data_IF_734140318168
#
_entry.id   IF_734140318168
#
_cell.length_a   1.000
_cell.length_b   1.000
_cell.length_c   1.000
_cell.angle_alpha   90.00
_cell.angle_beta   90.00
_cell.angle_gamma   90.00
#
_symmetry.space_group_name_H-M   'P 1'
#
loop_
_entity.id
_entity.type
_entity.pdbx_description
1 polymer ?
#
# COMPACT_ATOMS: atom_id res chain seq x y z
N UNK A 1 -28.14 8.09 48.37
CA UNK A 1 -26.78 7.96 48.56
C UNK A 1 -26.83 7.06 47.27
N UNK A 2 -26.29 7.57 45.94
CA UNK A 2 -25.58 6.56 45.00
C UNK A 2 -24.46 5.88 45.43
N UNK A 3 -24.66 4.43 45.38
CA UNK A 3 -23.60 3.56 45.75
C UNK A 3 -22.50 3.82 44.17
N UNK A 4 -21.55 4.59 45.22
CA UNK A 4 -20.63 4.16 44.12
C UNK A 4 -19.49 3.16 43.83
N UNK A 5 -19.70 2.82 42.37
CA UNK A 5 -19.74 1.48 41.81
C UNK A 5 -18.20 1.22 42.31
N UNK A 6 -18.00 0.21 42.81
CA UNK A 6 -16.35 -0.51 43.00
C UNK A 6 -15.52 -0.59 41.60
N UNK A 7 -14.28 0.13 41.42
CA UNK A 7 -13.55 0.05 41.13
C UNK A 7 -12.47 -1.23 40.99
N UNK A 8 -12.75 -2.59 40.66
CA UNK A 8 -11.74 -3.75 40.80
C UNK A 8 -10.57 -3.95 40.35
N UNK A 9 -10.39 -3.04 39.20
CA UNK A 9 -9.34 -3.23 38.22
C UNK A 9 -8.25 -2.71 38.95
N UNK A 10 -7.96 -1.34 39.37
CA UNK A 10 -6.44 -0.72 39.87
C UNK A 10 -7.05 -1.78 41.68
N UNK A 11 -7.46 -1.89 42.23
CA UNK A 11 -7.40 -2.74 43.38
C UNK A 11 -6.97 -4.15 42.91
N UNK A 12 -7.47 -5.06 42.07
CA UNK A 12 -6.62 -6.37 41.84
C UNK A 12 -4.89 -5.90 41.13
N UNK A 13 -4.85 -5.05 40.40
CA UNK A 13 -3.59 -4.65 40.39
C UNK A 13 -2.24 -4.21 41.60
N UNK A 14 -3.11 -3.51 42.24
CA UNK A 14 -2.45 -3.60 43.54
C UNK A 14 -2.14 -4.52 44.54
N UNK A 15 -3.24 -5.45 44.82
CA UNK A 15 -3.38 -6.47 45.32
C UNK A 15 -2.06 -7.74 44.84
N UNK A 16 -1.48 -7.78 43.11
CA UNK A 16 -0.92 -8.11 42.49
C UNK A 16 0.48 -7.76 42.68
N UNK A 17 0.63 -6.47 42.80
CA UNK A 17 2.27 -6.11 43.17
C UNK A 17 2.45 -6.42 44.75
N UNK A 18 1.65 -6.43 45.76
CA UNK A 18 1.75 -6.50 47.13
C UNK A 18 1.97 -7.91 47.06
N UNK A 19 1.67 -9.12 46.46
CA UNK A 19 1.89 -10.25 46.09
C UNK A 19 2.99 -10.82 45.63
N UNK A 20 3.61 -10.47 44.90
CA UNK A 20 5.39 -10.09 43.92
C UNK A 20 5.98 -9.32 44.71
N UNK A 21 5.39 -8.66 45.81
CA UNK A 21 6.49 -7.51 46.20
C UNK A 21 7.85 -8.14 46.57
N UNK A 22 7.86 -9.49 47.18
CA UNK A 22 9.30 -9.92 46.75
C UNK A 22 10.28 -10.38 46.29
N UNK A 23 9.56 -10.21 45.21
CA UNK A 23 10.25 -10.27 43.39
C UNK A 23 10.41 -9.00 42.72
N UNK A 24 9.83 -7.93 43.43
CA UNK A 24 9.68 -6.33 42.57
C UNK A 24 10.93 -5.48 42.46
N UNK A 25 11.73 -5.80 42.87
CA UNK A 25 12.92 -5.74 42.24
C UNK A 25 13.48 -6.34 40.14
N UNK A 26 12.81 -6.96 40.20
CA UNK A 26 12.79 -7.84 38.33
C UNK A 26 11.34 -7.70 38.15
N UNK A 27 10.64 -7.05 38.34
CA UNK A 27 9.48 -7.61 37.61
C UNK A 27 8.36 -5.24 37.35
N UNK A 28 8.23 -5.07 36.19
CA UNK A 28 7.63 -3.93 35.93
C UNK A 28 6.09 -4.50 35.52
N UNK A 29 5.52 -3.22 36.57
CA UNK A 29 3.84 -3.07 35.97
C UNK A 29 3.27 -2.00 35.40
N UNK A 30 3.11 -2.32 33.80
CA UNK A 30 2.55 -1.19 33.11
C UNK A 30 0.96 -1.51 33.41
N UNK A 31 0.61 -0.25 33.30
CA UNK A 31 -0.79 -0.12 33.14
C UNK A 31 -1.69 0.00 32.12
N UNK A 32 -3.12 -0.92 31.51
CA UNK A 32 -3.67 -0.37 30.32
C UNK A 32 -3.04 -0.43 29.29
N UNK A 33 -1.62 -0.93 29.13
CA UNK A 33 -1.04 -1.24 27.81
C UNK A 33 -0.94 -1.11 26.85
N UNK A 34 -1.33 -0.25 25.60
CA UNK A 34 -1.64 -0.06 24.35
C UNK A 34 -0.87 -0.78 23.38
N UNK A 35 -1.60 -1.79 22.94
CA UNK A 35 -1.04 -3.19 21.98
C UNK A 35 -0.49 -2.23 21.07
N UNK A 36 -1.75 -1.19 20.31
CA UNK A 36 -0.97 -0.43 19.44
C UNK A 36 -1.36 0.97 19.35
N UNK A 37 -0.18 2.32 18.34
CA UNK A 37 -0.58 3.35 18.30
C UNK A 37 -2.12 3.78 17.65
N UNK A 38 -2.19 3.16 16.62
CA UNK A 38 -3.65 2.87 16.24
C UNK A 38 -4.39 1.96 16.81
N UNK A 39 -6.03 1.99 16.28
CA UNK A 39 -6.73 0.80 16.72
C UNK A 39 -6.38 -0.18 15.64
N UNK A 40 -6.37 -1.45 15.85
CA UNK A 40 -6.02 -2.44 15.35
C UNK A 40 -7.29 -2.73 14.47
N UNK A 41 -7.09 -2.76 13.16
CA UNK A 41 -7.96 -3.41 11.70
C UNK A 41 -7.46 -4.45 11.14
N UNK A 42 -8.53 -5.06 10.53
CA UNK A 42 -8.35 -6.21 9.68
C UNK A 42 -8.19 -5.61 8.26
N UNK A 43 -7.58 -6.05 7.51
CA UNK A 43 -7.16 -5.58 6.05
C UNK A 43 -8.79 -5.90 4.93
N UNK A 44 -8.92 -7.17 5.60
CA UNK A 44 -10.42 -7.68 4.33
C UNK A 44 -11.08 -8.61 5.45
N UNK A 45 -12.37 -8.38 5.75
CA UNK A 45 -13.29 -9.36 6.03
C UNK A 45 -13.97 -9.24 5.04
N UNK A 46 -13.83 -11.32 4.97
CA UNK A 46 -15.55 -11.45 3.70
C UNK A 46 -16.47 -12.59 4.44
N UNK A 47 -17.71 -12.12 4.59
CA UNK A 47 -18.38 -12.65 4.80
C UNK A 47 -19.39 -13.88 3.98
N UNK A 48 -19.75 -15.01 4.37
CA UNK A 48 -20.72 -15.41 3.28
C UNK A 48 -22.13 -14.80 3.83
N UNK A 49 -22.82 -14.51 3.18
CA UNK A 49 -23.74 -13.96 3.20
C UNK A 49 -24.96 -15.79 3.59
N UNK A 50 -24.54 -16.43 2.96
CA UNK A 50 -25.47 -17.62 3.42
C UNK A 50 -24.47 -19.07 4.06
N UNK A 51 -24.93 -19.25 5.26
CA UNK A 51 -24.17 -20.45 5.76
C UNK A 51 -23.87 -21.64 4.96
N UNK A 52 -22.85 -22.31 4.84
CA UNK A 52 -22.64 -23.56 4.09
C UNK A 52 -22.74 -23.61 2.58
N UNK A 53 -22.71 -22.39 1.84
CA UNK A 53 -22.80 -22.23 1.11
C UNK A 53 -20.89 -22.13 0.38
N UNK A 54 -20.68 -23.18 -0.32
CA UNK A 54 -19.59 -23.66 -0.96
C UNK A 54 -18.78 -22.78 -1.96
N UNK A 55 -17.76 -22.24 -2.34
CA UNK A 55 -16.88 -21.60 -3.11
C UNK A 55 -16.27 -21.91 -3.85
N UNK A 56 -16.35 -22.37 -5.30
CA UNK A 56 -16.10 -23.05 -6.48
C UNK A 56 -14.70 -22.64 -6.79
N UNK A 57 -14.13 -21.40 -6.54
CA UNK A 57 -12.74 -20.82 -6.75
C UNK A 57 -11.57 -21.45 -5.82
N UNK A 58 -10.58 -21.60 -6.13
CA UNK A 58 -9.76 -22.64 -5.68
C UNK A 58 -9.45 -21.31 -3.89
N UNK A 59 -8.90 -20.19 -4.10
CA UNK A 59 -8.45 -19.10 -3.66
C UNK A 59 -9.40 -18.86 -2.20
N UNK A 60 -10.95 -19.19 -2.25
CA UNK A 60 -11.92 -19.06 -1.30
C UNK A 60 -12.70 -20.05 -0.91
N UNK A 61 -11.55 -22.16 -1.61
CA UNK A 61 -12.65 -23.03 -1.33
C UNK A 61 -12.60 -23.10 0.33
N UNK A 62 -11.83 -22.88 0.90
CA UNK A 62 -11.34 -23.08 2.52
C UNK A 62 -12.29 -22.21 3.14
N UNK A 63 -12.42 -20.85 2.67
CA UNK A 63 -13.37 -20.28 3.63
C UNK A 63 -14.14 -20.74 4.51
N UNK A 64 -14.44 -20.30 5.53
CA UNK A 64 -15.49 -20.72 6.59
C UNK A 64 -16.54 -19.58 6.52
N UNK A 65 -17.65 -19.00 6.92
CA UNK A 65 -18.39 -18.27 6.85
C UNK A 65 -17.64 -17.15 7.06
N UNK A 66 -16.68 -16.43 8.10
CA UNK A 66 -15.99 -15.53 8.30
C UNK A 66 -14.39 -15.80 7.56
N UNK A 67 -13.75 -15.37 6.83
CA UNK A 67 -12.70 -15.09 6.29
C UNK A 67 -11.45 -13.66 6.66
N UNK A 68 -10.87 -13.96 7.37
CA UNK A 68 -10.09 -12.57 7.92
C UNK A 68 -8.56 -13.00 6.92
N UNK A 69 -9.27 -11.21 6.29
CA UNK A 69 -7.45 -11.68 5.30
C UNK A 69 -6.24 -10.33 5.59
N UNK A 70 -5.02 -11.09 5.86
CA UNK A 70 -3.83 -10.01 5.58
C UNK A 70 -2.84 -9.91 4.65
N UNK A 71 -3.61 -8.65 4.18
CA UNK A 71 -2.41 -8.43 2.80
C UNK A 71 -1.18 -7.83 2.71
N UNK A 72 -0.19 -8.43 2.29
CA UNK A 72 1.33 -7.48 2.15
C UNK A 72 1.86 -7.51 0.97
N UNK A 73 1.97 -5.97 0.28
CA UNK A 73 2.11 -5.59 -0.98
C UNK A 73 3.67 -6.40 -1.63
N UNK A 74 3.56 -6.22 -2.67
CA UNK A 74 4.67 -7.10 -3.56
C UNK A 74 5.85 -6.99 -3.49
N UNK A 75 6.09 -5.63 -2.47
CA UNK A 75 7.51 -5.44 -2.16
C UNK A 75 7.76 -6.03 -0.56
N UNK A 76 6.54 -6.30 0.14
CA UNK A 76 7.05 -6.68 1.54
C UNK A 76 6.65 -8.24 1.18
N UNK A 77 6.92 -8.95 2.65
CA UNK A 77 6.98 -10.01 3.13
C UNK A 77 6.21 -10.52 4.13
N UNK A 78 5.23 -11.89 4.20
CA UNK A 78 4.94 -12.16 5.22
C UNK A 78 5.45 -12.76 6.21
N UNK A 79 5.49 -12.08 7.17
CA UNK A 79 6.96 -12.30 8.52
C UNK A 79 5.98 -13.30 9.35
N UNK A 80 6.98 -13.65 10.14
CA UNK A 80 6.10 -14.29 11.68
C UNK A 80 5.38 -13.72 12.59
N UNK A 81 5.80 -12.51 12.37
CA UNK A 81 4.80 -11.42 13.18
C UNK A 81 3.25 -11.27 12.81
N UNK A 82 3.20 -11.28 11.50
CA UNK A 82 1.59 -10.80 10.45
C UNK A 82 1.14 -12.75 11.08
N UNK A 83 1.84 -13.77 11.09
CA UNK A 83 1.16 -14.69 11.73
C UNK A 83 0.44 -14.66 13.17
N UNK A 84 1.27 -14.33 14.35
CA UNK A 84 0.59 -13.76 15.17
C UNK A 84 -0.34 -12.41 15.48
N UNK A 85 -0.41 -11.68 14.64
CA UNK A 85 -1.05 -10.44 14.59
C UNK A 85 -2.53 -11.13 13.61
N UNK A 86 -2.79 -11.65 13.14
CA UNK A 86 -3.73 -12.34 12.24
C UNK A 86 -4.24 -12.77 13.24
N UNK A 87 -3.69 -13.66 13.86
CA UNK A 87 -4.65 -14.77 14.80
C UNK A 87 -4.81 -13.76 16.20
N UNK A 88 -4.37 -12.73 16.37
CA UNK A 88 -4.60 -12.34 17.25
C UNK A 88 -5.78 -11.35 17.71
N UNK A 89 -6.00 -10.44 16.24
CA UNK A 89 -7.12 -10.06 15.76
C UNK A 89 -8.88 -10.56 15.54
N UNK A 90 -7.95 -11.87 14.96
CA UNK A 90 -9.18 -13.36 15.01
C UNK A 90 -9.91 -13.63 16.36
N UNK A 91 -9.22 -13.50 17.10
CA UNK A 91 -9.67 -14.42 18.27
C UNK A 91 -10.45 -12.88 18.96
N UNK A 92 -9.85 -11.28 19.10
CA UNK A 92 -10.41 -9.88 19.31
C UNK A 92 -11.62 -10.14 18.49
N UNK A 93 -12.20 -10.74 17.26
CA UNK A 93 -12.85 -10.20 16.45
C UNK A 93 -14.30 -11.57 16.61
N UNK A 94 -13.74 -12.55 17.08
CA UNK A 94 -14.72 -13.94 17.68
C UNK A 94 -14.74 -13.81 18.90
N UNK A 95 -14.33 -12.73 19.98
CA UNK A 95 -14.72 -12.23 21.28
C UNK A 95 -15.40 -11.22 21.50
N UNK A 96 -15.28 -9.95 20.67
CA UNK A 96 -16.03 -8.59 20.84
C UNK A 96 -17.17 -8.58 19.99
N UNK A 97 -18.15 -9.65 20.74
CA UNK A 97 -19.34 -10.33 20.18
C UNK A 97 -20.53 -9.77 21.57
N UNK A 98 -21.86 -9.68 20.67
CA UNK A 98 -22.87 -9.26 22.53
C UNK A 98 -22.98 -10.38 23.19
N UNK A 99 -22.76 -11.55 22.36
CA UNK A 99 -23.25 -12.95 23.10
C UNK A 99 -22.37 -14.09 23.12
N UNK A 100 -21.84 -14.63 23.86
CA UNK A 100 -21.02 -16.02 24.18
C UNK A 100 -21.09 -17.02 23.15
N UNK A 101 -20.30 -16.81 21.83
CA UNK A 101 -19.98 -17.93 20.88
C UNK A 101 -20.90 -17.20 19.52
N UNK A 102 -21.31 -16.06 19.42
CA UNK A 102 -22.40 -15.31 18.66
C UNK A 102 -21.38 -15.83 17.30
N UNK A 103 -19.81 -15.41 17.04
CA UNK A 103 -18.91 -16.15 16.23
C UNK A 103 -18.40 -17.08 17.05
N UNK A 104 -18.80 -18.91 15.87
CA UNK A 104 -18.24 -19.97 16.81
C UNK A 104 -16.31 -20.37 15.60
N UNK A 105 -15.21 -20.09 16.40
CA UNK A 105 -14.72 -20.50 16.37
C UNK A 105 -14.27 -21.58 14.73
N UNK A 106 -15.33 -22.53 14.52
CA UNK A 106 -15.29 -23.80 13.96
C UNK A 106 -16.09 -22.70 12.12
N UNK A 107 -16.35 -21.43 12.28
CA UNK A 107 -16.96 -20.35 11.38
C UNK A 107 -15.85 -19.62 10.78
N UNK A 108 -15.08 -19.60 11.38
CA UNK A 108 -13.27 -18.46 11.37
C UNK A 108 -12.49 -19.28 10.64
N UNK A 109 -12.08 -18.40 9.44
CA UNK A 109 -10.50 -19.02 8.56
C UNK A 109 -10.00 -17.58 8.30
N UNK A 110 -8.40 -18.03 8.39
CA UNK A 110 -7.73 -16.62 8.38
C UNK A 110 -6.73 -17.18 6.70
N UNK A 111 -6.97 -16.23 5.97
CA UNK A 111 -5.76 -15.85 5.10
C UNK A 111 -4.64 -15.02 4.56
N UNK A 112 -3.39 -15.09 4.93
CA UNK A 112 -2.22 -14.36 4.42
C UNK A 112 -1.99 -14.53 3.23
N UNK A 113 -1.72 -13.54 2.95
CA UNK A 113 -1.74 -12.95 1.04
C UNK A 113 -0.09 -12.09 0.82
N UNK A 114 0.26 -12.53 -0.06
CA UNK A 114 1.58 -12.25 -0.43
C UNK A 114 2.06 -12.18 -1.66
N UNK A 115 3.35 -11.82 -2.14
CA UNK A 115 3.62 -12.18 -3.67
C UNK A 115 4.69 -13.24 -3.44
N UNK A 116 5.57 -12.89 -2.33
CA UNK A 116 6.55 -13.95 -2.56
C UNK A 116 6.64 -15.36 -1.65
N UNK A 117 7.03 -16.56 -1.61
CA UNK A 117 6.48 -17.61 -0.88
C UNK A 117 7.12 -17.29 0.34
N UNK A 118 6.66 -17.15 1.35
CA UNK A 118 7.10 -16.59 2.73
C UNK A 118 8.18 -18.11 3.36
N UNK A 119 9.13 -18.21 3.23
CA UNK A 119 10.08 -19.22 3.49
C UNK A 119 10.05 -19.55 5.04
N UNK A 120 10.68 -18.20 5.87
CA UNK A 120 10.89 -17.95 7.28
C UNK A 120 9.32 -18.41 8.13
N UNK A 121 8.64 -18.05 7.63
CA UNK A 121 7.39 -18.31 8.63
C UNK A 121 7.31 -19.75 8.37
N UNK A 122 7.16 -20.45 7.13
CA UNK A 122 6.53 -22.03 7.17
C UNK A 122 8.01 -23.09 7.86
N UNK A 123 8.77 -22.18 7.65
CA UNK A 123 10.14 -22.81 8.47
C UNK A 123 9.66 -23.01 10.04
N UNK A 124 9.38 -21.88 10.65
CA UNK A 124 8.93 -21.36 11.71
C UNK A 124 7.92 -22.50 12.23
N UNK A 125 6.69 -22.48 11.47
CA UNK A 125 5.64 -22.85 12.07
C UNK A 125 6.10 -24.46 12.11
N UNK A 126 6.43 -24.91 10.87
CA UNK A 126 6.97 -26.05 10.64
C UNK A 126 7.95 -26.94 12.27
N UNK A 127 9.25 -25.93 11.80
CA UNK A 127 9.94 -26.35 13.59
C UNK A 127 9.55 -26.23 14.98
N UNK A 128 8.92 -25.30 15.33
CA UNK A 128 7.91 -25.09 16.53
C UNK A 128 6.56 -25.61 16.64
N UNK A 129 5.33 -25.45 15.75
CA UNK A 129 4.21 -26.19 15.97
C UNK A 129 4.08 -27.57 15.04
N UNK A 130 5.26 -27.90 14.18
CA UNK A 130 4.80 -29.32 13.67
C UNK A 130 3.94 -29.14 12.57
N UNK A 131 3.91 -27.95 12.09
CA UNK A 131 2.59 -27.89 11.29
C UNK A 131 2.33 -28.75 10.26
N UNK A 132 1.96 -29.12 9.55
CA UNK A 132 1.56 -29.72 8.49
C UNK A 132 0.98 -28.80 7.55
N UNK A 133 1.30 -28.78 6.30
CA UNK A 133 1.97 -27.52 4.67
C UNK A 133 1.43 -28.38 3.13
N UNK A 134 -0.30 -28.72 3.08
CA UNK A 134 -0.42 -29.04 1.86
C UNK A 134 -0.75 -27.76 1.22
N UNK A 135 0.25 -28.13 -0.43
CA UNK A 135 0.16 -27.26 -1.45
C UNK A 135 -1.07 -27.84 -1.96
N UNK A 136 -2.49 -27.43 -1.78
CA UNK A 136 -3.59 -27.39 -2.15
C UNK A 136 -3.78 -27.27 -3.74
N UNK A 137 -3.24 -26.15 -4.41
CA UNK A 137 -3.10 -25.53 -5.64
C UNK A 137 -2.58 -24.86 -5.90
N UNK A 138 -2.00 -24.56 -7.11
CA UNK A 138 -1.38 -23.50 -7.49
C UNK A 138 -0.68 -21.97 -6.39
N UNK A 139 0.17 -21.84 -5.85
CA UNK A 139 0.17 -20.55 -4.65
C UNK A 139 -0.33 -20.67 -3.74
N UNK A 140 -1.68 -21.68 -3.33
CA UNK A 140 -2.23 -22.01 -2.42
C UNK A 140 -1.95 -22.69 -1.48
N UNK A 141 -1.60 -22.45 -0.61
CA UNK A 141 -1.00 -23.13 0.81
C UNK A 141 -1.97 -23.53 1.82
N UNK A 142 -2.53 -24.82 2.61
CA UNK A 142 -3.17 -24.67 3.30
C UNK A 142 -2.17 -25.55 4.59
N UNK A 143 -2.45 -24.68 5.83
CA UNK A 143 -1.67 -25.07 7.24
C UNK A 143 -2.56 -25.43 8.24
N UNK A 144 -2.65 -26.61 8.37
CA UNK A 144 -3.10 -27.15 9.59
C UNK A 144 -2.64 -27.28 10.61
N UNK A 145 -3.29 -27.89 11.74
CA UNK A 145 -3.22 -27.77 13.34
C UNK A 145 -3.05 -26.60 14.11
N UNK A 146 -3.98 -25.34 13.46
CA UNK A 146 -3.88 -24.25 14.15
C UNK A 146 -5.67 -24.22 14.83
N UNK A 147 -5.59 -22.94 15.66
CA UNK A 147 -7.27 -22.72 16.60
C UNK A 147 -8.21 -22.23 15.16
N UNK A 148 -7.51 -21.31 13.99
CA UNK A 148 -8.40 -21.41 12.98
C UNK A 148 -7.78 -22.63 11.82
N UNK A 149 -8.71 -22.77 10.70
CA UNK A 149 -7.47 -23.13 9.26
C UNK A 149 -7.01 -21.73 8.72
N UNK A 150 -5.87 -21.76 8.22
CA UNK A 150 -4.87 -21.16 7.80
C UNK A 150 -4.81 -21.05 6.39
N UNK A 151 -4.91 -20.51 5.22
CA UNK A 151 -4.62 -20.04 4.12
C UNK A 151 -3.57 -19.40 3.81
N UNK A 152 -2.38 -19.84 3.15
CA UNK A 152 -0.59 -18.23 2.52
C UNK A 152 -1.73 -18.55 1.12
N UNK A 153 -1.16 -17.37 0.76
CA UNK A 153 -1.62 -17.37 -0.88
C UNK A 153 -0.54 -16.61 -1.39
N UNK A 154 0.46 -17.25 -2.23
CA UNK A 154 1.22 -16.84 -2.83
C UNK A 154 1.56 -16.49 -4.86
N UNK A 155 1.08 -14.82 -4.57
CA UNK A 155 -0.18 -14.58 -5.39
C UNK A 155 1.04 -14.60 -6.62
N UNK A 156 2.18 -14.72 -6.89
CA UNK A 156 3.02 -14.83 -8.19
C UNK A 156 3.05 -16.35 -8.45
N UNK A 157 2.48 -17.20 -7.36
CA UNK A 157 2.47 -18.75 -7.89
C UNK A 157 0.86 -19.17 -8.29
N UNK A 158 0.12 -18.10 -8.21
CA UNK A 158 -1.43 -18.76 -8.42
C UNK A 158 -1.59 -19.04 -10.18
N UNK A 159 -2.61 -19.72 -10.48
CA UNK A 159 -3.02 -19.73 -11.96
C UNK A 159 -3.15 -18.56 -12.33
N UNK A 160 -2.51 -18.45 -13.65
CA UNK A 160 -3.12 -17.14 -14.41
C UNK A 160 -4.42 -17.04 -14.85
N UNK A 161 -4.59 -18.10 -15.45
CA UNK A 161 -6.05 -18.52 -15.98
C UNK A 161 -6.86 -18.21 -15.07
N UNK A 162 -7.34 -19.12 -13.89
CA UNK A 162 -8.65 -18.93 -12.69
C UNK A 162 -8.07 -17.59 -12.28
N UNK A 163 -7.26 -16.66 -11.68
CA UNK A 163 -6.79 -15.87 -10.80
C UNK A 163 -6.57 -14.76 -11.92
N UNK A 164 -7.00 -14.45 -12.94
CA UNK A 164 -6.37 -13.39 -13.63
C UNK A 164 -5.85 -12.14 -12.85
N UNK A 165 -6.19 -11.30 -12.42
CA UNK A 165 -6.71 -9.91 -11.38
C UNK A 165 -5.41 -10.39 -10.23
N UNK A 166 -5.49 -11.50 -9.24
CA UNK A 166 -4.47 -11.43 -8.14
C UNK A 166 -3.11 -11.85 -8.94
N UNK A 167 -3.66 -12.55 -9.42
CA UNK A 167 -1.91 -13.50 -9.69
C UNK A 167 -1.06 -12.41 -10.86
N UNK A 168 -1.62 -10.81 -11.04
CA UNK A 168 -0.93 -9.86 -11.42
C UNK A 168 -0.79 -8.70 -11.11
N UNK A 169 -1.07 -8.53 -9.74
CA UNK A 169 -1.14 -7.47 -9.05
C UNK A 169 0.08 -7.01 -8.25
N UNK A 170 0.94 -6.65 -8.94
CA UNK A 170 2.54 -6.85 -9.27
C UNK A 170 3.21 -5.92 -10.29
N UNK A 171 4.40 -5.26 -10.16
CA UNK A 171 5.34 -4.05 -10.87
C UNK A 171 6.02 -4.84 -12.03
N UNK A 172 5.89 -6.16 -12.06
CA UNK A 172 6.59 -6.62 -12.97
C UNK A 172 6.02 -7.67 -14.17
N UNK A 173 4.90 -6.64 -15.03
CA UNK A 173 3.99 -7.55 -15.69
C UNK A 173 4.23 -7.90 -17.35
N UNK A 174 4.17 -9.22 -17.72
CA UNK A 174 4.76 -9.26 -19.46
C UNK A 174 3.73 -8.43 -20.53
N UNK A 175 4.06 -8.28 -21.54
CA UNK A 175 3.22 -7.83 -22.41
C UNK A 175 2.25 -8.56 -22.71
N UNK A 176 2.50 -10.34 -22.98
CA UNK A 176 1.73 -10.86 -23.86
C UNK A 176 0.90 -12.04 -22.69
N UNK A 177 1.75 -12.06 -21.79
CA UNK A 177 1.17 -13.23 -20.75
C UNK A 177 0.26 -12.31 -19.78
N UNK A 178 0.53 -11.17 -19.20
CA UNK A 178 0.14 -10.83 -18.37
C UNK A 178 -0.95 -9.54 -18.82
N UNK A 179 -0.40 -8.34 -19.64
CA UNK A 179 -0.81 -7.57 -19.62
C UNK A 179 -2.27 -7.42 -20.73
N UNK A 180 -2.24 -8.54 -22.05
CA UNK A 180 -3.32 -8.57 -22.68
C UNK A 180 -4.23 -9.39 -22.31
N UNK A 181 -4.12 -10.16 -21.44
CA UNK A 181 -5.27 -10.93 -20.92
C UNK A 181 -5.81 -10.42 -19.70
N UNK A 182 -4.71 -9.55 -19.38
CA UNK A 182 -5.99 -8.00 -18.32
C UNK A 182 -6.70 -7.04 -19.13
N UNK A 183 -6.09 -6.92 -19.59
CA UNK A 183 -7.02 -5.73 -20.90
C UNK A 183 -8.65 -6.69 -21.73
N UNK A 184 -8.29 -7.73 -21.70
CA UNK A 184 -9.05 -8.88 -22.42
C UNK A 184 -10.28 -8.89 -21.02
N UNK A 185 -9.77 -9.28 -20.14
CA UNK A 185 -10.52 -8.92 -18.56
C UNK A 185 -11.03 -7.57 -18.24
N UNK A 186 -10.94 -6.71 -18.67
CA UNK A 186 -11.10 -5.44 -18.04
C UNK A 186 -12.28 -4.78 -18.86
N UNK A 187 -11.93 -5.01 -20.69
CA UNK A 187 -13.06 -4.97 -21.37
C UNK A 187 -14.20 -4.75 -21.18
N UNK A 188 -15.03 -3.89 -20.98
CA UNK A 188 -16.31 -4.22 -20.56
C UNK A 188 -16.94 -3.72 -19.46
N UNK A 189 -16.05 -3.86 -18.65
CA UNK A 189 -15.81 -3.53 -17.12
C UNK A 189 -15.78 -2.24 -16.64
N UNK A 190 -15.09 -1.13 -17.70
CA UNK A 190 -14.31 0.04 -17.17
C UNK A 190 -15.64 0.73 -16.27
N UNK A 191 -16.99 0.84 -16.35
CA UNK A 191 -17.64 1.58 -15.19
C UNK A 191 -17.85 0.96 -14.07
N UNK A 192 -17.10 -0.02 -13.57
CA UNK A 192 -17.26 -1.17 -12.82
C UNK A 192 -15.88 -0.52 -11.49
N UNK A 193 -16.24 0.44 -10.32
CA UNK A 193 -15.21 0.71 -9.72
C UNK A 193 -14.39 0.07 -9.44
N UNK A 194 -14.35 -1.63 -9.08
CA UNK A 194 -13.41 -2.65 -8.48
C UNK A 194 -12.40 -2.83 -9.43
N UNK A 195 -13.14 -2.85 -10.91
CA UNK A 195 -12.27 -3.18 -11.90
C UNK A 195 -10.97 -2.02 -12.37
N UNK A 196 -11.87 -0.68 -12.13
CA UNK A 196 -11.13 0.11 -12.45
C UNK A 196 -9.60 0.67 -11.44
N UNK A 197 -9.85 0.47 -10.08
CA UNK A 197 -9.64 0.57 -9.15
C UNK A 197 -8.07 -0.53 -9.31
N UNK A 198 -8.56 -1.44 -9.52
CA UNK A 198 -7.43 -3.15 -9.93
C UNK A 198 -6.57 -1.97 -10.79
N UNK A 199 -7.15 -1.92 -12.15
CA UNK A 199 -6.27 -1.61 -13.05
C UNK A 199 -5.32 -0.60 -12.81
N UNK A 200 -6.51 0.64 -12.18
CA UNK A 200 -5.65 1.69 -12.13
C UNK A 200 -3.98 1.59 -11.98
N UNK A 201 -4.31 0.73 -10.25
CA UNK A 201 -3.00 1.19 -9.60
C UNK A 201 -2.14 -0.23 -10.40
N UNK A 202 -2.40 -1.40 -11.49
CA UNK A 202 -1.57 -2.43 -11.78
C UNK A 202 -0.91 -1.48 -13.52
N UNK A 203 -1.89 -0.56 -13.96
CA UNK A 203 -1.38 0.25 -14.94
C UNK A 203 0.40 1.12 -14.60
N UNK A 204 -0.18 2.06 -13.18
CA UNK A 204 0.97 2.52 -12.90
C UNK A 204 1.67 1.69 -12.60
N UNK A 205 1.82 0.76 -11.97
CA UNK A 205 2.75 0.14 -11.51
C UNK A 205 3.80 -0.47 -12.64
N UNK A 206 3.43 -0.83 -13.28
CA UNK A 206 3.81 -1.27 -14.82
C UNK A 206 3.77 -0.32 -16.13
N UNK A 207 3.52 1.19 -15.91
CA UNK A 207 3.67 1.83 -17.07
C UNK A 207 4.41 2.02 -18.15
N UNK A 208 5.38 1.64 -18.17
CA UNK A 208 6.69 1.49 -18.81
C UNK A 208 6.27 0.31 -20.01
N UNK A 209 5.89 -0.52 -19.37
CA UNK A 209 5.31 -2.00 -20.19
C UNK A 209 4.14 -1.81 -21.12
N UNK A 210 3.20 -0.91 -20.43
CA UNK A 210 1.68 -0.58 -20.90
C UNK A 210 2.25 0.50 -22.24
N UNK A 211 3.10 1.43 -22.04
CA UNK A 211 3.04 2.21 -22.95
C UNK A 211 4.38 1.63 -24.48
N UNK A 212 4.86 0.34 -24.04
CA UNK A 212 5.44 -0.63 -25.17
C UNK A 212 3.96 -1.41 -25.51
N UNK A 213 3.31 -1.77 -25.10
CA UNK A 213 1.99 -2.67 -25.26
C UNK A 213 1.36 -1.54 -26.54
N UNK A 214 0.91 -0.64 -26.23
CA UNK A 214 0.16 0.36 -26.51
C UNK A 214 0.38 0.43 -28.31
N UNK A 215 1.56 0.39 -28.35
CA UNK A 215 2.52 0.38 -29.90
C UNK A 215 1.93 -1.03 -30.53
N UNK A 216 1.82 -2.46 -30.10
CA UNK A 216 1.72 -3.29 -30.59
C UNK A 216 0.45 -4.19 -30.33
N UNK A 217 -0.73 -3.41 -29.81
CA UNK A 217 -1.45 -4.62 -29.44
C UNK A 217 -2.61 -3.44 -29.57
N UNK A 218 -4.28 -3.63 -30.67
CA UNK A 218 -5.04 -3.05 -30.96
C UNK A 218 -6.04 -2.94 -29.92
N UNK A 219 -5.94 -4.12 -28.98
CA UNK A 219 -7.16 -4.13 -28.01
C UNK A 219 -6.88 -3.16 -26.63
N UNK A 220 -5.06 -2.71 -26.53
CA UNK A 220 -5.08 -2.10 -25.35
C UNK A 220 -5.17 -0.50 -25.82
N UNK A 221 -4.92 -0.27 -27.02
CA UNK A 221 -5.28 1.24 -28.04
C UNK A 221 -6.28 1.81 -27.42
N UNK A 222 -7.34 0.68 -28.27
CA UNK A 222 -8.91 0.96 -27.63
C UNK A 222 -9.44 1.44 -26.58
N UNK A 223 -9.38 0.68 -25.35
CA UNK A 223 -9.20 0.38 -24.05
C UNK A 223 -8.74 1.51 -22.81
N UNK A 224 -7.67 2.01 -24.22
CA UNK A 224 -7.11 2.97 -23.09
C UNK A 224 -6.65 4.08 -23.87
N UNK A 225 -7.63 4.54 -25.18
CA UNK A 225 -7.71 5.60 -26.22
C UNK A 225 -7.78 7.13 -25.32
N UNK A 226 -8.45 6.74 -24.20
CA UNK A 226 -9.18 8.23 -24.13
C UNK A 226 -8.47 8.50 -22.72
N UNK A 227 -8.59 7.87 -21.96
CA UNK A 227 -7.88 8.27 -20.46
C UNK A 227 -6.21 8.42 -20.30
N UNK A 228 -5.52 7.41 -21.43
CA UNK A 228 -4.17 7.80 -22.10
C UNK A 228 -3.88 9.60 -22.20
N UNK A 229 -4.58 9.64 -23.41
CA UNK A 229 -4.58 10.99 -24.17
C UNK A 229 -4.86 12.20 -23.07
N UNK A 230 -5.34 12.20 -22.61
CA UNK A 230 -5.43 13.12 -21.18
C UNK A 230 -4.20 13.22 -20.09
N UNK A 231 -3.37 12.32 -19.87
CA UNK A 231 -2.41 11.87 -19.05
C UNK A 231 -1.24 12.10 -20.12
N UNK A 232 -1.24 11.72 -21.31
CA UNK A 232 -0.27 12.12 -22.02
C UNK A 232 -0.13 13.64 -22.07
N UNK A 233 -1.48 14.67 -22.55
CA UNK A 233 -1.81 16.02 -22.72
C UNK A 233 -1.35 16.77 -21.15
N UNK A 234 -1.59 15.95 -19.96
CA UNK A 234 -1.37 16.32 -18.60
C UNK A 234 0.48 16.53 -18.77
N UNK A 235 1.05 14.99 -19.36
CA UNK A 235 2.01 15.33 -19.30
C UNK A 235 3.65 16.24 -19.91
N UNK A 236 2.89 16.30 -21.05
CA UNK A 236 3.40 17.16 -22.38
C UNK A 236 3.35 18.69 -21.68
N UNK A 237 2.27 19.35 -21.18
CA UNK A 237 1.71 20.22 -20.87
C UNK A 237 2.73 20.92 -19.47
N UNK A 238 3.42 19.38 -18.67
CA UNK A 238 4.38 19.40 -17.44
C UNK A 238 5.44 19.91 -18.08
N UNK A 239 5.47 19.00 -19.11
CA UNK A 239 7.08 18.86 -19.86
C UNK A 239 7.28 20.37 -20.21
N UNK A 240 6.44 21.17 -21.17
CA UNK A 240 6.48 22.31 -22.20
C UNK A 240 6.63 23.43 -20.40
N UNK A 241 5.46 23.25 -19.90
CA UNK A 241 6.22 24.37 -18.40
C UNK A 241 6.78 24.52 -17.92
N UNK A 242 7.96 23.13 -17.77
CA UNK A 242 8.96 23.09 -16.52
C UNK A 242 10.34 23.54 -17.82
N UNK A 243 9.90 23.33 -19.65
CA UNK A 243 10.75 23.90 -20.42
C UNK A 243 10.62 25.33 -20.57
N UNK A 244 9.47 26.02 -20.65
CA UNK A 244 9.79 27.48 -20.62
C UNK A 244 10.43 28.35 -19.13
N UNK A 245 10.29 27.00 -17.96
CA UNK A 245 10.48 27.31 -16.60
C UNK A 245 12.46 27.21 -16.94
N UNK A 246 12.85 26.85 -17.15
CA UNK A 246 14.02 26.01 -17.90
C UNK A 246 14.59 27.31 -18.56
N UNK A 247 14.14 27.39 -19.56
CA UNK A 247 14.25 28.54 -20.94
C UNK A 247 14.79 29.95 -20.05
N UNK A 248 13.55 30.22 -19.11
CA UNK A 248 13.79 31.18 -18.58
C UNK A 248 14.69 31.95 -17.42
N UNK A 249 14.97 30.72 -16.32
CA UNK A 249 16.64 30.59 -15.87
C UNK A 249 17.68 30.95 -16.66
N UNK A 250 17.84 29.75 -17.64
CA UNK A 250 18.79 30.45 -18.77
C UNK A 250 19.00 31.52 -19.31
N UNK A 251 17.93 32.34 -19.43
CA UNK A 251 17.90 33.53 -19.92
C UNK A 251 18.24 35.04 -18.92
N UNK A 252 17.57 34.73 -18.03
CA UNK A 252 18.17 35.12 -16.46
C UNK A 252 19.41 35.42 -16.71
N UNK A 253 20.07 34.14 -16.14
CA UNK A 253 21.63 33.78 -16.33
C UNK A 253 23.03 34.22 -17.23
N UNK A 254 22.02 34.24 -18.53
CA UNK A 254 22.53 35.05 -19.50
C UNK A 254 22.65 36.38 -19.46
N UNK A 255 21.14 37.23 -19.45
CA UNK A 255 21.23 38.31 -18.90
C UNK A 255 22.73 39.01 -18.06
N UNK A 256 21.74 38.51 -16.87
CA UNK A 256 23.22 38.64 -15.25
C UNK A 256 24.88 38.77 -16.25
N UNK A 257 24.82 37.62 -16.80
CA UNK A 257 26.61 37.26 -17.08
C UNK A 257 26.99 38.79 -17.92
N UNK A 258 26.26 39.44 -18.84
CA UNK A 258 26.63 40.40 -19.31
C UNK A 258 27.10 41.81 -18.21
N UNK A 259 26.36 41.61 -17.04
CA UNK A 259 26.50 42.74 -16.34
C UNK A 259 27.74 42.13 -15.20
N UNK A 260 28.41 41.58 -15.14
CA UNK A 260 29.66 40.59 -14.37
C UNK A 260 29.97 39.50 -14.10
N UNK A 261 30.65 38.68 -13.24
CA UNK A 261 30.77 37.57 -12.30
C UNK A 261 29.50 37.07 -10.93
N UNK A 262 28.57 36.15 -11.83
CA UNK A 262 27.33 36.01 -11.03
C UNK A 262 27.51 35.33 -9.89
N UNK A 263 27.23 35.37 -8.30
CA UNK A 263 27.92 34.99 -7.07
C UNK A 263 27.18 33.56 -7.25
N UNK A 264 27.80 32.37 -7.04
CA UNK A 264 27.24 31.56 -6.82
C UNK A 264 26.16 31.00 -6.12
N UNK A 265 25.70 31.74 -4.89
CA UNK A 265 24.57 31.72 -3.98
C UNK A 265 23.39 31.89 -4.80
N UNK A 266 23.93 33.27 -5.78
CA UNK A 266 22.78 34.16 -6.78
C UNK A 266 22.00 32.84 -7.58
N UNK A 267 23.34 32.29 -8.44
CA UNK A 267 22.86 31.24 -9.45
C UNK A 267 22.06 30.15 -9.01
N UNK A 268 22.83 29.46 -7.67
CA UNK A 268 21.77 28.88 -7.41
C UNK A 268 20.35 29.22 -7.07
N UNK A 269 19.76 29.61 -6.33
CA UNK A 269 18.76 30.75 -6.19
C UNK A 269 18.01 30.85 -7.33
N UNK A 270 18.61 31.26 -9.01
CA UNK A 270 17.44 31.29 -9.70
C UNK A 270 17.59 29.65 -10.68
N UNK A 271 18.50 29.43 -10.44
CA UNK A 271 18.34 27.59 -10.79
C UNK A 271 17.19 27.00 -9.84
N UNK A 272 17.57 27.48 -8.73
CA UNK A 272 16.17 26.02 -7.63
C UNK A 272 14.89 27.39 -8.06
N UNK A 273 14.32 27.97 -9.09
CA UNK A 273 12.74 28.66 -8.77
C UNK A 273 12.32 28.10 -9.75
N UNK A 274 11.10 27.02 -9.85
CA UNK A 274 10.43 26.68 -10.79
C UNK A 274 8.68 27.39 -10.42
N UNK A 275 8.15 28.36 -10.08
CA UNK A 275 7.50 29.14 -10.60
C UNK A 275 8.11 29.91 -11.21
N UNK A 276 6.84 29.97 -12.97
CA UNK A 276 7.15 30.24 -14.02
C UNK A 276 6.59 32.19 -13.57
N UNK A 277 5.86 32.24 -13.24
CA UNK A 277 5.76 33.76 -12.84
C UNK A 277 6.69 34.84 -12.15
N UNK A 278 7.20 34.12 -11.10
CA UNK A 278 8.28 34.80 -10.59
C UNK A 278 9.33 35.16 -11.44
N UNK A 279 9.82 33.90 -12.38
CA UNK A 279 10.63 33.76 -13.17
C UNK A 279 10.49 34.87 -14.53
N UNK A 280 9.24 34.92 -14.35
CA UNK A 280 9.37 36.42 -15.74
C UNK A 280 9.24 37.37 -14.92
N UNK A 281 9.03 37.96 -13.62
CA UNK A 281 9.33 38.95 -13.47
C UNK A 281 10.71 39.56 -12.60
N UNK A 282 11.71 37.88 -12.35
CA UNK A 282 12.80 38.47 -12.66
C UNK A 282 13.69 38.17 -13.67
N UNK A 283 13.57 37.64 -15.45
CA UNK A 283 14.02 37.88 -16.80
C UNK A 283 13.82 39.32 -16.37
N UNK A 284 12.08 39.90 -16.33
CA UNK A 284 11.83 41.45 -16.50
C UNK A 284 13.19 42.37 -15.66
N UNK A 285 13.01 41.86 -14.38
CA UNK A 285 14.38 42.60 -13.82
C UNK A 285 15.81 42.80 -14.38
N UNK A 286 16.17 41.44 -14.42
CA UNK A 286 17.58 41.33 -14.96
C UNK A 286 17.47 42.03 -16.58
N UNK A 287 16.82 42.16 -17.40
CA UNK A 287 16.73 43.16 -18.33
C UNK A 287 17.05 44.49 -18.49
N UNK A 288 16.61 44.82 -16.88
CA UNK A 288 16.63 46.63 -16.73
C UNK A 288 17.48 46.40 -15.77
N UNK A 289 18.01 45.45 -15.05
CA UNK A 289 19.98 46.03 -14.03
C UNK A 289 21.00 46.60 -14.35
N UNK A 290 21.36 47.40 -13.93
CA UNK A 290 22.66 48.17 -14.29
C UNK A 290 23.66 47.54 -13.64
N UNK A 291 23.09 46.37 -12.96
CA UNK A 291 24.72 45.34 -12.32
C UNK A 291 23.87 44.49 -11.57
N UNK A 292 24.99 43.35 -11.35
CA UNK A 292 24.09 42.49 -10.23
C UNK A 292 23.44 42.44 -8.71
N UNK A 293 24.55 43.68 -8.28
CA UNK A 293 23.94 43.80 -6.97
C UNK A 293 22.59 44.76 -6.98
N UNK A 294 22.10 45.65 -8.06
CA UNK A 294 20.89 45.79 -8.21
C UNK A 294 19.99 45.15 -8.60
N UNK A 295 20.03 43.71 -9.41
CA UNK A 295 19.48 42.92 -9.45
C UNK A 295 19.16 42.16 -7.99
N UNK A 296 19.67 41.90 -7.60
CA UNK A 296 20.12 40.97 -6.46
C UNK A 296 18.95 41.83 -4.92
N UNK A 297 19.54 43.12 -4.82
CA UNK A 297 18.68 43.25 -3.83
C UNK A 297 16.98 43.99 -4.47
N UNK A 298 16.91 44.01 -6.00
CA UNK A 298 15.39 44.31 -6.09
C UNK A 298 14.68 42.80 -6.42
N UNK A 299 15.76 41.30 -6.53
CA UNK A 299 15.08 40.76 -6.34
C UNK A 299 14.08 40.20 -5.50
N UNK A 300 14.59 40.43 -3.93
CA UNK A 300 13.63 39.92 -3.11
C UNK A 300 12.17 41.14 -2.92
N UNK A 301 11.96 42.26 -3.57
CA UNK A 301 10.61 42.77 -3.71
C UNK A 301 9.31 42.22 -4.74
N UNK A 302 10.05 41.46 -5.97
CA UNK A 302 9.26 40.64 -6.77
C UNK A 302 8.72 39.17 -6.61
N UNK A 303 9.47 38.71 -5.81
CA UNK A 303 9.00 37.26 -5.26
C UNK A 303 7.46 37.35 -4.98
#
# INVERSE_FOLDING_TARGET
MKRKLLQWHPAFQAALQIELREVSGCLTFEREYNLTEKPLQIDTLIIKKEPGYRIEKSIGRIFRRHNIVEYKSPEDYISINDFFKVHGYTCIYQANTGRELEIPPQELTITLVGYHYPRKLFLFLREHYHAEMEAAYPGIYYIHGFLFPLQVLVTRELSKEENVWLSRLHSNLQLHEDIEPLARAYKGMEKNPLYAAAMDLIVRANWKKYQEGKEMCEALRELFAEELTEREIRGIDKGIEQGIGRGKVDDILELLTELGPIPDRLRKRIASQSNCDILTKWLKLAAKSESIEEFSDNMTQVE
#
